data_IF_290449176623
#
_entry.id   IF_290449176623
#
_cell.length_a   1.000
_cell.length_b   1.000
_cell.length_c   1.000
_cell.angle_alpha   90.00
_cell.angle_beta   90.00
_cell.angle_gamma   90.00
#
_symmetry.space_group_name_H-M   'P 1'
#
loop_
_entity.id
_entity.type
_entity.pdbx_description
1 polymer ?
#
# COMPACT_ATOMS: atom_id res chain seq x y z
N UNK A 1 -18.67 13.45 -14.61
CA UNK A 1 -17.27 13.18 -14.66
C UNK A 1 -17.04 11.72 -14.57
N UNK A 2 -16.45 10.74 -15.10
CA UNK A 2 -15.77 9.84 -14.66
C UNK A 2 -14.81 10.29 -13.54
N UNK A 3 -15.04 9.15 -12.72
CA UNK A 3 -14.39 9.40 -11.19
C UNK A 3 -12.66 9.18 -11.65
N UNK A 4 -11.97 10.39 -11.20
CA UNK A 4 -10.61 10.00 -11.65
C UNK A 4 -10.31 8.85 -10.89
N UNK A 5 -9.08 7.77 -11.81
CA UNK A 5 -8.91 6.26 -11.81
C UNK A 5 -8.09 6.25 -10.56
N UNK A 6 -7.30 7.76 -10.14
CA UNK A 6 -6.53 7.69 -9.15
C UNK A 6 -7.75 7.80 -7.54
N UNK A 7 -8.53 8.51 -7.55
CA UNK A 7 -9.30 9.05 -6.20
C UNK A 7 -10.30 7.41 -6.01
N UNK A 8 -10.16 7.04 -7.26
CA UNK A 8 -10.88 5.56 -7.02
C UNK A 8 -9.95 4.42 -6.43
N UNK A 9 -8.60 4.39 -6.19
CA UNK A 9 -7.73 3.79 -5.83
C UNK A 9 -7.25 4.06 -4.65
N UNK A 10 -7.31 5.31 -4.15
CA UNK A 10 -7.54 5.72 -2.97
C UNK A 10 -8.60 5.43 -2.29
N UNK A 11 -9.46 5.54 -2.72
CA UNK A 11 -11.09 5.21 -1.46
C UNK A 11 -10.83 3.91 -1.24
N UNK A 12 -10.58 2.62 -2.51
CA UNK A 12 -10.56 1.43 -2.20
C UNK A 12 -9.10 1.04 -0.99
N UNK A 13 -8.61 1.86 -1.21
CA UNK A 13 -7.00 1.62 -0.47
C UNK A 13 -7.75 1.90 0.96
N UNK A 14 -8.19 2.85 1.39
CA UNK A 14 -8.49 2.89 2.62
C UNK A 14 -9.61 2.05 3.22
N UNK A 15 -10.99 1.90 1.93
CA UNK A 15 -11.74 1.55 2.81
C UNK A 15 -11.67 -0.14 3.38
N UNK A 16 -10.61 -0.89 2.28
CA UNK A 16 -10.23 -2.12 2.28
C UNK A 16 -8.89 -1.88 3.71
N UNK A 17 -8.25 -1.52 3.94
CA UNK A 17 -7.23 -1.25 4.89
C UNK A 17 -6.04 -1.79 4.16
N UNK A 18 -6.06 -1.09 2.72
CA UNK A 18 -4.43 -1.57 2.12
C UNK A 18 -3.52 -0.21 3.04
N UNK A 19 -3.83 0.83 2.90
CA UNK A 19 -3.07 2.35 3.21
C UNK A 19 -3.92 3.25 3.84
N UNK A 20 -3.28 3.86 4.55
CA UNK A 20 -4.00 4.90 5.57
C UNK A 20 -3.11 6.45 5.42
N UNK A 21 -3.56 7.82 5.36
CA UNK A 21 -2.93 8.50 5.70
C UNK A 21 -1.94 8.51 6.78
N UNK A 22 -0.56 8.93 6.88
CA UNK A 22 -0.25 8.99 8.12
C UNK A 22 -0.59 10.28 9.60
N UNK A 23 -0.99 9.84 10.28
CA UNK A 23 -1.36 11.26 11.47
C UNK A 23 -2.81 11.74 11.22
N UNK A 24 -3.83 10.51 10.24
CA UNK A 24 -4.53 11.29 10.00
C UNK A 24 -5.87 12.31 10.94
N UNK A 25 -5.88 11.29 12.41
CA UNK A 25 -6.66 11.90 13.25
C UNK A 25 -6.36 13.08 14.05
N UNK A 26 -4.96 13.26 13.50
CA UNK A 26 -4.77 14.62 14.11
C UNK A 26 -4.07 15.94 12.79
N UNK A 27 -4.39 15.72 11.88
CA UNK A 27 -4.86 16.54 10.55
C UNK A 27 -4.15 15.95 9.22
N UNK A 28 -3.41 14.75 9.60
CA UNK A 28 -2.72 13.91 8.35
C UNK A 28 -1.07 14.61 8.00
N UNK A 29 0.22 14.14 8.09
CA UNK A 29 1.03 14.25 7.93
C UNK A 29 1.68 13.93 5.97
N UNK A 30 1.86 15.01 5.66
CA UNK A 30 2.23 15.26 3.75
C UNK A 30 3.16 14.04 3.64
N UNK A 31 3.26 13.14 2.54
CA UNK A 31 4.24 12.54 2.57
C UNK A 31 4.29 11.21 3.10
N UNK A 32 3.62 11.00 4.44
CA UNK A 32 3.73 9.99 4.83
C UNK A 32 2.68 8.97 5.02
N UNK A 33 2.36 7.67 5.30
CA UNK A 33 1.64 6.54 4.73
C UNK A 33 1.70 5.72 5.53
N UNK A 34 0.92 5.28 6.31
CA UNK A 34 0.60 3.67 7.11
C UNK A 34 0.08 2.34 6.49
N UNK A 35 1.08 1.14 6.45
CA UNK A 35 0.10 0.11 5.86
C UNK A 35 -0.38 -0.70 6.85
N UNK A 36 -2.09 -0.74 6.53
CA UNK A 36 -2.81 -1.32 7.12
C UNK A 36 -3.16 -2.68 7.02
N UNK A 37 -3.55 -3.49 7.46
CA UNK A 37 -3.24 -5.06 7.63
C UNK A 37 -3.49 -5.74 6.12
N UNK A 38 -3.68 -5.65 5.21
CA UNK A 38 -4.04 -6.23 4.12
C UNK A 38 -2.76 -5.96 3.39
N UNK A 39 -2.64 -4.24 3.56
CA UNK A 39 -1.19 -3.34 2.87
C UNK A 39 -0.09 -4.29 3.13
N UNK A 40 -0.08 -4.71 4.57
CA UNK A 40 1.26 -5.26 4.94
C UNK A 40 1.10 -6.77 4.36
N UNK A 41 0.43 -7.31 4.37
CA UNK A 41 0.57 -9.03 3.64
C UNK A 41 1.37 -8.80 2.22
N UNK A 42 0.60 -7.59 1.28
CA UNK A 42 0.49 -7.73 0.12
C UNK A 42 1.94 -6.65 -0.12
N UNK A 43 2.63 -5.77 0.77
CA UNK A 43 4.28 -5.49 0.86
C UNK A 43 4.98 -6.74 0.88
N UNK A 44 4.65 -7.61 2.08
CA UNK A 44 5.66 -8.47 2.24
C UNK A 44 5.64 -9.93 1.49
N UNK A 45 4.60 -9.93 0.63
CA UNK A 45 4.28 -10.37 -0.54
C UNK A 45 5.28 -10.12 -1.59
N UNK A 46 5.30 -8.82 -1.92
CA UNK A 46 6.37 -8.30 -2.93
C UNK A 46 7.46 -8.58 -2.80
N UNK A 47 7.40 -7.80 -1.78
CA UNK A 47 9.34 -8.30 -1.04
C UNK A 47 9.86 -9.43 -1.27
N UNK A 48 9.39 -10.79 -0.34
CA UNK A 48 9.76 -12.26 -0.70
C UNK A 48 9.75 -12.60 -2.03
N UNK A 49 8.59 -12.32 -2.99
CA UNK A 49 8.83 -12.60 -4.55
C UNK A 49 9.68 -11.90 -5.35
N UNK A 50 10.11 -10.58 -4.56
CA UNK A 50 11.37 -9.99 -5.68
C UNK A 50 12.95 -10.58 -4.87
N UNK A 51 12.77 -10.77 -3.61
CA UNK A 51 14.12 -11.56 -2.89
C UNK A 51 14.47 -12.69 -3.67
N UNK A 52 12.88 -13.42 -3.56
CA UNK A 52 13.71 -15.02 -4.47
C UNK A 52 13.91 -14.40 -5.67
N UNK A 53 13.46 -14.07 -6.64
CA UNK A 53 13.65 -14.05 -7.99
C UNK A 53 15.32 -12.90 -8.27
N UNK A 54 15.41 -12.27 -7.60
CA UNK A 54 16.50 -11.58 -7.94
C UNK A 54 17.83 -12.10 -6.86
N UNK A 55 17.54 -12.54 -5.83
CA UNK A 55 18.80 -13.43 -4.58
C UNK A 55 18.72 -14.81 -4.89
N UNK A 56 17.78 -15.44 -4.88
CA UNK A 56 17.67 -16.61 -4.51
C UNK A 56 17.52 -17.71 -5.39
N UNK A 57 16.61 -17.63 -6.17
CA UNK A 57 16.39 -18.55 -7.66
C UNK A 57 17.65 -18.08 -8.70
N UNK A 58 18.77 -18.62 -8.16
CA UNK A 58 19.94 -18.77 -9.21
C UNK A 58 19.79 -20.22 -9.95
N UNK A 59 19.15 -20.06 -10.92
CA UNK A 59 19.30 -21.30 -12.19
C UNK A 59 19.27 -20.08 -13.15
#
# INVERSE_FOLDING_TARGET
MAADKIDTIVSLSKRRGFVFPCSEIYGGQRAAWDYGPLGVELKENLKRQWWRYMVTSRE
#
